data_IF_761038604058
#
_entry.id   IF_761038604058
#
_cell.length_a   1.000
_cell.length_b   1.000
_cell.length_c   1.000
_cell.angle_alpha   90.00
_cell.angle_beta   90.00
_cell.angle_gamma   90.00
#
_symmetry.space_group_name_H-M   'P 1'
#
loop_
_entity.id
_entity.type
_entity.pdbx_description
1 polymer ?
#
# COMPACT_ATOMS: atom_id res chain seq x y z
N UNK A 1 -12.84 2.41 44.27
CA UNK A 1 -11.44 2.29 43.89
C UNK A 1 -11.08 1.42 43.11
N UNK A 2 -11.36 1.19 41.70
CA UNK A 2 -10.96 0.34 41.25
C UNK A 2 -9.26 0.32 40.59
N UNK A 3 -8.76 -0.37 40.83
CA UNK A 3 -7.02 -0.38 40.83
C UNK A 3 -7.06 -0.93 39.40
N UNK A 4 -6.74 -0.43 38.72
CA UNK A 4 -6.30 -0.25 37.56
C UNK A 4 -4.84 -1.42 37.10
N UNK A 5 -4.84 -2.59 37.21
CA UNK A 5 -3.50 -3.56 37.13
C UNK A 5 -2.90 -3.32 35.50
N UNK A 6 -2.33 -2.31 35.20
CA UNK A 6 -1.38 -2.01 34.33
C UNK A 6 -0.42 -3.47 33.96
N UNK A 7 -0.83 -4.26 33.19
CA UNK A 7 0.18 -5.24 32.93
C UNK A 7 0.86 -5.20 31.75
N UNK A 8 2.09 -4.30 32.08
CA UNK A 8 3.25 -4.04 31.25
C UNK A 8 4.13 -5.71 30.56
N UNK A 9 3.13 -6.35 29.67
CA UNK A 9 4.13 -7.31 29.00
C UNK A 9 5.39 -6.59 27.93
N UNK A 10 6.34 -6.96 28.44
CA UNK A 10 7.80 -6.96 27.95
C UNK A 10 7.19 -7.04 26.18
N UNK A 11 6.90 -6.53 25.47
CA UNK A 11 6.78 -6.53 24.11
C UNK A 11 8.47 -5.81 23.96
N UNK A 12 9.04 -8.02 23.39
CA UNK A 12 10.33 -7.84 22.93
C UNK A 12 10.28 -7.55 21.53
N UNK A 13 10.51 -6.39 20.74
CA UNK A 13 10.62 -6.60 19.46
C UNK A 13 11.45 -7.11 19.68
N UNK A 14 11.49 -8.62 18.25
CA UNK A 14 12.30 -8.84 17.32
C UNK A 14 13.03 -8.23 16.32
N UNK A 15 14.21 -7.64 16.12
CA UNK A 15 14.38 -7.36 15.28
C UNK A 15 14.38 -8.37 13.52
N UNK A 16 12.97 -8.71 13.46
CA UNK A 16 12.70 -9.20 12.65
C UNK A 16 13.50 -8.66 11.38
N UNK A 17 14.42 -9.73 10.66
CA UNK A 17 14.61 -8.92 9.43
C UNK A 17 13.20 -8.67 8.27
N UNK A 18 13.29 -7.25 7.96
CA UNK A 18 11.84 -6.74 7.04
C UNK A 18 11.57 -7.87 5.66
N UNK A 19 10.70 -8.87 6.56
CA UNK A 19 10.23 -9.95 5.34
C UNK A 19 9.63 -9.46 3.90
N UNK A 20 8.91 -7.86 4.24
CA UNK A 20 7.83 -7.14 3.63
C UNK A 20 8.19 -6.00 3.31
N UNK A 21 9.13 -5.72 2.98
CA UNK A 21 9.88 -4.45 2.72
C UNK A 21 8.81 -3.82 1.58
N UNK A 22 8.66 -4.53 0.49
CA UNK A 22 7.24 -4.51 -0.39
C UNK A 22 6.30 -3.76 0.01
N UNK A 23 5.68 -3.75 0.54
CA UNK A 23 4.83 -3.28 1.42
C UNK A 23 5.02 -1.75 1.47
N UNK A 24 5.78 -1.00 1.90
CA UNK A 24 6.46 0.11 1.53
C UNK A 24 6.94 0.87 0.63
N UNK A 25 7.02 0.19 -0.68
CA UNK A 25 6.89 0.53 -2.13
C UNK A 25 5.61 1.44 -2.03
N UNK A 26 6.06 3.03 -2.67
CA UNK A 26 4.85 3.85 -3.38
C UNK A 26 3.74 3.75 -4.04
N UNK A 27 2.70 3.05 -4.34
CA UNK A 27 1.63 2.81 -4.63
C UNK A 27 1.59 3.91 -6.14
N UNK A 28 1.91 5.20 -5.87
CA UNK A 28 1.40 6.14 -6.17
C UNK A 28 2.71 7.09 -6.41
N UNK A 29 3.00 7.61 -7.85
CA UNK A 29 3.82 8.47 -8.00
C UNK A 29 3.87 9.68 -7.43
N UNK A 30 2.32 10.36 -7.65
CA UNK A 30 1.82 11.20 -7.12
C UNK A 30 2.22 11.63 -5.43
N UNK A 31 1.68 10.21 -4.56
CA UNK A 31 2.26 10.43 -3.34
C UNK A 31 3.57 10.49 -2.79
N UNK A 32 4.44 9.69 -3.80
CA UNK A 32 5.59 9.62 -3.75
C UNK A 32 6.27 11.18 -4.06
N UNK A 33 5.75 11.67 -5.10
CA UNK A 33 6.02 13.22 -5.37
C UNK A 33 6.23 14.00 -4.21
N UNK A 34 4.94 13.83 -3.27
CA UNK A 34 4.44 14.69 -2.32
C UNK A 34 5.19 13.75 -1.05
N UNK A 35 6.15 13.24 -1.15
CA UNK A 35 6.95 12.77 0.16
C UNK A 35 6.46 11.19 0.48
N UNK A 36 5.70 10.69 0.04
CA UNK A 36 4.97 9.56 0.36
C UNK A 36 4.12 9.28 1.31
N UNK A 37 4.12 9.61 2.44
CA UNK A 37 3.08 9.10 3.53
C UNK A 37 2.37 10.84 3.18
N UNK A 38 1.09 10.61 2.73
CA UNK A 38 0.36 11.81 2.73
C UNK A 38 -1.30 10.93 2.95
N UNK A 39 -1.30 11.38 4.50
CA UNK A 39 -2.41 11.53 5.51
C UNK A 39 -3.47 12.43 5.51
N UNK A 40 -3.09 13.45 5.62
CA UNK A 40 -4.30 14.94 5.36
C UNK A 40 -4.32 15.32 4.02
N UNK A 41 -3.91 14.60 2.71
CA UNK A 41 -4.42 14.80 1.79
C UNK A 41 -6.02 14.36 1.89
N UNK A 42 -6.78 15.36 1.63
CA UNK A 42 -8.13 14.72 1.35
C UNK A 42 -8.72 15.33 -0.11
N UNK A 43 -8.42 14.57 -0.92
CA UNK A 43 -8.59 14.65 -2.73
C UNK A 43 -9.26 13.18 -3.00
N UNK A 44 -10.23 13.21 -3.91
CA UNK A 44 -11.09 12.72 -4.77
C UNK A 44 -9.71 11.84 -5.69
N UNK A 45 -8.64 11.51 -4.89
CA UNK A 45 -7.71 10.27 -5.59
C UNK A 45 -7.64 9.65 -5.54
N UNK A 46 -8.01 8.02 -6.39
CA UNK A 46 -8.06 6.52 -5.25
C UNK A 46 -6.68 6.23 -5.48
N UNK A 47 -6.15 6.78 -5.94
CA UNK A 47 -4.69 6.57 -5.84
C UNK A 47 -3.95 6.61 -4.15
N UNK A 48 -4.42 7.47 -3.31
CA UNK A 48 -4.04 7.65 -2.42
C UNK A 48 -5.02 6.65 -0.93
N UNK A 49 -5.62 5.51 -1.32
CA UNK A 49 -6.72 4.39 -0.90
C UNK A 49 -5.72 3.85 -0.27
N UNK A 50 -4.03 3.40 -0.71
CA UNK A 50 -3.34 2.45 -0.57
C UNK A 50 -3.00 3.09 0.58
N UNK A 51 -2.86 4.15 0.89
CA UNK A 51 -2.19 4.90 2.00
C UNK A 51 -3.02 5.20 3.27
N UNK A 52 -4.60 5.51 3.00
CA UNK A 52 -5.84 5.88 4.02
C UNK A 52 -6.90 5.43 3.31
N UNK A 53 -6.95 3.81 3.68
CA UNK A 53 -8.37 3.80 3.33
C UNK A 53 -9.79 4.54 3.58
N UNK A 54 -9.46 5.62 4.67
CA UNK A 54 -10.53 6.66 4.70
C UNK A 54 -11.05 7.35 3.89
N UNK A 55 -10.35 7.53 2.86
CA UNK A 55 -10.53 8.66 1.80
C UNK A 55 -11.17 8.10 0.66
N UNK A 56 -11.63 6.19 0.52
CA UNK A 56 -12.55 5.94 -0.16
C UNK A 56 -14.02 6.28 0.01
N UNK A 57 -14.48 6.95 -0.47
CA UNK A 57 -16.04 7.06 -1.01
C UNK A 57 -16.62 7.57 -2.18
N UNK A 58 -18.30 7.21 -1.81
CA UNK A 58 -19.37 6.92 -2.95
C UNK A 58 -18.84 8.00 -4.28
N UNK A 59 -18.35 8.99 -3.78
CA UNK A 59 -17.92 9.82 -4.97
C UNK A 59 -16.64 9.31 -6.06
N UNK A 60 -16.59 8.08 -5.69
CA UNK A 60 -14.89 7.12 -6.47
C UNK A 60 -15.64 6.49 -7.48
N UNK A 61 -17.30 6.13 -7.23
CA UNK A 61 -17.64 4.99 -7.73
C UNK A 61 -17.62 4.89 -9.34
N UNK A 62 -17.16 3.76 -9.22
CA UNK A 62 -16.76 2.98 -11.26
C UNK A 62 -15.30 3.81 -11.26
N UNK A 63 -14.76 4.08 -10.45
CA UNK A 63 -13.59 4.89 -11.24
C UNK A 63 -12.43 3.42 -10.93
N UNK A 64 -11.59 3.48 -12.11
CA UNK A 64 -10.52 2.89 -12.01
C UNK A 64 -9.26 3.61 -12.13
N UNK A 65 -8.15 3.27 -11.37
CA UNK A 65 -6.87 4.17 -11.22
C UNK A 65 -5.68 2.90 -11.86
N UNK A 66 -4.62 3.64 -12.79
CA UNK A 66 -3.48 3.11 -13.12
C UNK A 66 -2.45 3.38 -12.77
N UNK A 67 -1.57 2.97 -12.30
CA UNK A 67 -0.29 4.17 -11.74
C UNK A 67 0.44 3.10 -12.46
N UNK A 68 1.65 3.70 -12.57
CA UNK A 68 3.38 2.86 -13.56
C UNK A 68 4.17 3.96 -12.94
N UNK A 69 5.42 3.59 -12.22
CA UNK A 69 6.42 4.44 -12.28
C UNK A 69 7.61 3.76 -11.65
N UNK A 70 8.52 4.19 -13.01
CA UNK A 70 9.71 3.75 -12.90
C UNK A 70 10.23 4.06 -11.88
N UNK A 71 11.06 3.54 -10.74
CA UNK A 71 12.08 4.05 -9.57
C UNK A 71 13.33 3.57 -9.81
N UNK A 72 14.21 3.70 -8.63
CA UNK A 72 15.51 3.99 -8.81
C UNK A 72 15.99 2.44 -9.25
N UNK A 73 17.21 2.22 -9.98
CA UNK A 73 17.51 0.70 -10.26
C UNK A 73 16.63 -0.31 -10.91
N UNK A 74 16.09 0.82 -11.74
CA UNK A 74 15.34 -0.10 -12.73
C UNK A 74 13.95 -0.91 -12.49
N UNK A 75 13.74 -0.35 -11.07
CA UNK A 75 12.53 -1.06 -10.34
C UNK A 75 11.11 -0.68 -11.03
N UNK A 76 10.88 -1.41 -11.49
CA UNK A 76 9.00 -0.72 -12.03
C UNK A 76 8.38 -1.35 -10.92
N UNK A 77 7.22 -0.21 -10.76
CA UNK A 77 5.67 -0.42 -9.60
C UNK A 77 4.77 -0.46 -10.69
N UNK A 78 4.38 -0.88 -10.70
CA UNK A 78 2.53 -0.84 -11.40
C UNK A 78 1.16 -0.78 -10.03
N UNK A 79 0.36 -0.54 -10.56
CA UNK A 79 -1.06 -0.41 -9.81
C UNK A 79 -1.85 -0.24 -10.17
N UNK A 80 -2.81 -1.02 -9.90
CA UNK A 80 -4.21 -0.84 -10.41
C UNK A 80 -5.43 -1.02 -9.27
N UNK A 81 -6.36 -0.28 -9.22
CA UNK A 81 -7.21 0.12 -8.17
C UNK A 81 -8.69 0.18 -9.20
N UNK A 82 -10.11 -0.08 -8.39
CA UNK A 82 -11.23 -0.31 -8.61
C UNK A 82 -11.57 -0.20 -7.95
N UNK A 83 -12.78 0.94 -7.66
CA UNK A 83 -13.41 1.36 -7.06
C UNK A 83 -15.00 1.33 -7.38
N UNK A 84 -15.99 0.61 -6.01
CA UNK A 84 -17.34 0.37 -5.93
C UNK A 84 -18.25 0.81 -4.90
N UNK A 85 -19.11 1.86 -5.44
CA UNK A 85 -19.71 2.02 -4.42
C UNK A 85 -21.08 0.94 -4.00
N UNK A 86 -21.26 0.31 -3.01
CA UNK A 86 -21.98 -0.63 -3.05
C UNK A 86 -23.49 0.11 -2.00
N UNK A 87 -23.55 0.73 -1.54
CA UNK A 87 -24.80 1.30 -0.64
C UNK A 87 -23.94 3.27 -0.31
N UNK A 88 -25.34 4.00 -0.40
CA UNK A 88 -25.01 5.35 -0.11
C UNK A 88 -23.70 5.81 1.32
N UNK A 89 -23.59 5.00 2.53
CA UNK A 89 -22.72 4.98 3.37
C UNK A 89 -21.56 3.94 2.91
N UNK A 90 -21.46 2.91 1.97
CA UNK A 90 -20.79 1.85 2.20
C UNK A 90 -19.75 1.59 0.83
N UNK A 91 -18.17 1.86 0.67
CA UNK A 91 -17.78 1.81 -0.50
C UNK A 91 -16.38 0.86 -0.39
N UNK A 92 -16.74 -0.04 -1.30
CA UNK A 92 -15.43 -1.25 -1.68
C UNK A 92 -14.24 -0.61 -2.51
N UNK A 93 -13.09 -1.06 -2.51
CA UNK A 93 -12.02 -1.35 -3.66
C UNK A 93 -11.06 -2.41 -3.17
N UNK A 94 -10.46 -2.60 -4.55
CA UNK A 94 -9.88 -3.86 -4.82
C UNK A 94 -8.83 -3.19 -5.43
N UNK A 95 -7.65 -3.58 -5.37
CA UNK A 95 -6.01 -3.45 -5.74
C UNK A 95 -5.42 -4.09 -6.08
N UNK A 96 -4.62 -4.32 -7.02
CA UNK A 96 -3.34 -4.76 -6.90
C UNK A 96 -2.06 -4.08 -7.56
N UNK A 97 -0.94 -4.80 -6.77
CA UNK A 97 -0.11 -3.60 -6.50
C UNK A 97 0.90 -5.05 -7.42
N UNK A 98 1.87 -4.73 -8.05
CA UNK A 98 2.71 -5.38 -8.67
C UNK A 98 4.55 -4.79 -8.87
N UNK A 99 5.18 -5.28 -8.34
CA UNK A 99 6.60 -4.26 -8.59
C UNK A 99 7.83 -5.40 -9.00
N UNK A 100 8.09 -5.23 -9.82
CA UNK A 100 10.03 -6.18 -10.54
C UNK A 100 10.79 -5.30 -10.36
N UNK A 101 11.71 -5.69 -9.62
CA UNK A 101 13.23 -5.25 -8.99
C UNK A 101 13.86 -5.07 -9.87
N UNK A 102 13.76 -5.75 -11.41
CA UNK A 102 14.58 -5.99 -12.17
C UNK A 102 15.67 -6.72 -12.64
N UNK A 103 16.73 -6.90 -13.26
CA UNK A 103 17.75 -8.19 -12.96
C UNK A 103 18.89 -7.90 -12.38
N UNK A 104 19.38 -8.82 -11.32
CA UNK A 104 20.43 -8.94 -10.62
C UNK A 104 21.67 -9.77 -11.57
N UNK A 105 22.53 -9.21 -11.55
CA UNK A 105 23.66 -10.31 -11.86
C UNK A 105 24.04 -11.33 -10.75
N UNK A 106 24.16 -12.12 -10.55
CA UNK A 106 24.94 -13.51 -10.52
C UNK A 106 26.28 -13.29 -9.77
N UNK A 107 27.22 -13.17 -9.07
CA UNK A 107 28.51 -12.80 -9.37
C UNK A 107 29.85 -13.97 -8.05
N UNK A 108 30.65 -14.68 -8.98
CA UNK A 108 31.09 -15.45 -8.31
C UNK A 108 31.71 -14.69 -7.46
N UNK A 109 32.79 -15.57 -6.45
CA UNK A 109 33.60 -14.92 -5.61
C UNK A 109 35.22 -14.50 -6.59
N UNK A 110 35.21 -14.63 -7.68
CA UNK A 110 35.78 -14.61 -8.80
C UNK A 110 35.89 -13.19 -9.49
N UNK A 111 34.48 -12.63 -9.21
CA UNK A 111 33.75 -12.00 -10.48
C UNK A 111 33.68 -12.23 -11.73
N UNK A 112 33.13 -13.50 -11.93
CA UNK A 112 32.74 -14.00 -12.94
C UNK A 112 31.40 -13.89 -12.66
N UNK A 113 30.66 -13.31 -13.73
CA UNK A 113 29.01 -13.66 -14.09
C UNK A 113 28.63 -14.97 -14.26
N UNK A 114 27.78 -15.69 -12.89
CA UNK A 114 27.28 -17.09 -13.18
C UNK A 114 25.80 -17.10 -13.79
N UNK A 115 25.33 -15.93 -13.62
CA UNK A 115 23.79 -15.95 -13.78
C UNK A 115 23.19 -14.93 -13.45
N UNK A 116 22.03 -14.46 -14.16
CA UNK A 116 20.82 -13.32 -13.74
C UNK A 116 19.22 -14.46 -13.13
N UNK A 117 19.07 -13.28 -12.41
CA UNK A 117 17.60 -13.26 -11.85
C UNK A 117 16.78 -12.38 -11.60
N UNK A 118 15.49 -12.60 -11.56
CA UNK A 118 14.58 -11.37 -11.92
C UNK A 118 13.68 -12.02 -10.07
N UNK A 119 13.66 -10.67 -9.42
CA UNK A 119 12.49 -10.68 -8.40
C UNK A 119 11.33 -9.83 -8.89
N UNK A 120 10.24 -10.61 -8.38
CA UNK A 120 8.94 -9.69 -8.30
C UNK A 120 7.90 -10.07 -7.42
N UNK A 121 7.19 -9.36 -7.23
CA UNK A 121 6.42 -9.45 -6.03
C UNK A 121 4.92 -8.84 -6.44
N UNK A 122 4.18 -9.65 -6.20
CA UNK A 122 2.19 -9.16 -6.46
C UNK A 122 1.67 -9.24 -5.13
N UNK A 123 1.15 -7.83 -4.53
CA UNK A 123 0.31 -7.57 -3.36
C UNK A 123 -1.46 -7.44 -3.99
N UNK A 124 -2.07 -7.83 -3.51
CA UNK A 124 -3.78 -7.87 -3.78
C UNK A 124 -4.25 -7.24 -2.44
N UNK A 125 -4.88 -6.36 -2.27
CA UNK A 125 -5.37 -5.29 -1.67
C UNK A 125 -7.18 -5.31 -1.59
N UNK A 126 -7.43 -5.54 -0.40
CA UNK A 126 -9.20 -5.08 -0.23
C UNK A 126 -9.35 -4.09 0.77
N UNK A 127 -10.11 -2.68 0.35
CA UNK A 127 -10.43 -1.84 0.90
C UNK A 127 -11.88 -1.77 0.92
N UNK A 128 -12.21 -1.20 2.74
CA UNK A 128 -13.95 -1.12 2.67
C UNK A 128 -13.44 0.22 3.71
N UNK A 129 -14.68 1.20 3.05
CA UNK A 129 -14.89 2.27 3.88
C UNK A 129 -16.57 2.25 4.51
N UNK A 130 -16.52 2.92 5.60
CA UNK A 130 -17.74 3.35 5.71
C UNK A 130 -18.03 4.81 6.28
N UNK A 131 -19.32 5.43 6.30
CA UNK A 131 -19.33 6.84 6.62
C UNK A 131 -20.63 6.39 7.81
N UNK A 132 -19.49 7.03 8.65
CA UNK A 132 -20.02 7.16 10.33
C UNK A 132 -21.04 7.76 10.07
N UNK A 133 -20.60 8.87 9.65
CA UNK A 133 -21.48 10.19 9.87
C UNK A 133 -20.95 11.50 8.65
N UNK A 134 -21.39 11.98 8.46
CA UNK A 134 -21.23 13.22 7.17
C UNK A 134 -20.02 13.84 7.18
N UNK A 135 -19.32 13.85 8.66
CA UNK A 135 -17.77 14.13 8.26
C UNK A 135 -16.73 13.26 9.17
N UNK A 136 -17.14 12.26 9.27
CA UNK A 136 -16.19 11.18 9.80
C UNK A 136 -16.57 9.84 9.11
N UNK A 137 -15.30 9.54 8.07
CA UNK A 137 -15.38 8.06 7.34
C UNK A 137 -14.15 6.78 7.72
N UNK A 138 -14.97 5.52 8.40
CA UNK A 138 -13.71 5.08 8.66
C UNK A 138 -13.57 3.97 7.30
N UNK A 139 -12.17 3.49 7.57
CA UNK A 139 -11.74 2.35 6.41
C UNK A 139 -10.95 1.80 6.74
N UNK A 140 -10.99 0.19 6.46
CA UNK A 140 -10.47 -1.03 6.75
C UNK A 140 -9.22 -1.41 5.36
N UNK A 141 -8.10 -1.67 5.48
CA UNK A 141 -7.60 -2.56 4.52
C UNK A 141 -7.44 -3.58 4.96
N UNK A 142 -7.38 -4.84 3.79
CA UNK A 142 -6.80 -6.06 4.11
C UNK A 142 -5.71 -6.10 2.67
N UNK A 143 -5.33 -6.46 3.28
CA UNK A 143 -3.48 -7.28 2.64
C UNK A 143 -3.22 -8.37 2.46
#
# INVERSE_FOLDING_TARGET
MLLFTLVAGSLHAQEGEEVFTFLRFPSSSRANALGGHTVSLIETDPSLIFHNPALLGGEMDQMVNLNYMNYIADINVASVLYVKAIAERSTIALGAHYINYGQFDETSVGNELIGRFSANDICLNGFYAYDLTDFLRGGVTLK
#
